data_IF_590303437811
#
_entry.id   IF_590303437811
#
_cell.length_a   1.000
_cell.length_b   1.000
_cell.length_c   1.000
_cell.angle_alpha   90.00
_cell.angle_beta   90.00
_cell.angle_gamma   90.00
#
_symmetry.space_group_name_H-M   'P 1'
#
loop_
_entity.id
_entity.type
_entity.pdbx_description
1 polymer ?
#
# COMPACT_ATOMS: atom_id res chain seq x y z
N UNK A 1 -5.09 -5.33 22.60
CA UNK A 1 -5.97 -4.34 22.85
C UNK A 1 -6.62 -3.83 21.15
N UNK A 2 -8.34 -3.74 21.67
CA UNK A 2 -8.99 -3.66 20.94
C UNK A 2 -9.07 -2.22 20.46
N UNK A 3 -8.72 -1.68 19.09
CA UNK A 3 -9.03 -0.36 18.97
C UNK A 3 -10.37 -0.31 18.25
N UNK A 4 -11.18 0.07 18.65
CA UNK A 4 -12.40 0.68 18.92
C UNK A 4 -12.83 1.41 17.52
N UNK A 5 -11.68 2.44 17.61
CA UNK A 5 -12.00 3.64 16.55
C UNK A 5 -11.96 3.28 14.91
N UNK A 6 -12.72 2.91 14.14
CA UNK A 6 -12.33 2.13 12.97
C UNK A 6 -11.24 3.66 11.94
N UNK A 7 -11.21 4.52 12.67
CA UNK A 7 -10.04 5.41 11.89
C UNK A 7 -9.01 5.23 12.41
N UNK A 8 -8.88 5.33 13.44
CA UNK A 8 -7.32 4.57 13.99
C UNK A 8 -7.33 3.53 13.44
N UNK A 9 -7.99 2.51 13.31
CA UNK A 9 -7.85 1.10 12.47
C UNK A 9 -6.95 1.29 10.81
N UNK A 10 -7.87 2.26 10.12
CA UNK A 10 -7.19 2.70 9.52
C UNK A 10 -5.84 3.55 9.27
N UNK A 11 -5.56 4.44 9.82
CA UNK A 11 -4.22 4.71 9.98
C UNK A 11 -3.35 3.93 10.69
N UNK A 12 -3.24 2.97 11.10
CA UNK A 12 -2.65 1.89 11.54
C UNK A 12 -2.23 0.84 10.54
N UNK A 13 -3.30 0.52 9.45
CA UNK A 13 -3.75 -0.12 8.37
C UNK A 13 -2.29 0.50 7.61
N UNK A 14 -2.70 1.92 7.04
CA UNK A 14 -1.68 2.85 6.38
C UNK A 14 -0.37 2.54 6.80
N UNK A 15 0.12 3.06 8.13
CA UNK A 15 1.15 3.17 8.42
C UNK A 15 2.26 1.39 8.26
N UNK A 16 1.32 0.67 8.94
CA UNK A 16 1.75 -1.49 8.52
C UNK A 16 2.08 -1.05 6.82
N UNK A 17 1.45 -0.82 5.53
CA UNK A 17 1.49 -0.99 4.38
C UNK A 17 2.78 -0.46 4.28
N UNK A 18 2.66 1.03 4.46
CA UNK A 18 4.03 1.89 4.05
C UNK A 18 5.19 1.40 5.30
N UNK A 19 5.23 0.87 6.12
CA UNK A 19 6.40 0.30 7.01
C UNK A 19 7.30 -0.74 6.49
N UNK A 20 6.29 -1.76 5.90
CA UNK A 20 6.47 -3.29 4.90
C UNK A 20 7.23 -2.60 4.22
N UNK A 21 7.61 -1.48 3.29
CA UNK A 21 8.01 -1.26 1.97
C UNK A 21 9.14 -0.73 2.64
N UNK A 22 9.92 -0.23 3.63
CA UNK A 22 11.00 0.32 4.66
C UNK A 22 12.03 -1.42 4.88
N UNK A 23 11.15 -2.69 5.09
CA UNK A 23 11.36 -3.59 6.01
C UNK A 23 12.39 -4.53 4.50
N UNK A 24 11.92 -4.40 3.46
CA UNK A 24 12.36 -4.66 2.67
C UNK A 24 13.51 -4.78 1.58
N UNK A 25 14.36 -3.83 1.91
CA UNK A 25 15.38 -3.06 2.07
C UNK A 25 16.97 -3.37 2.46
N UNK A 26 17.21 -4.73 3.43
CA UNK A 26 17.84 -5.14 4.44
C UNK A 26 17.97 -6.71 4.93
N UNK A 27 18.74 -7.61 4.10
CA UNK A 27 19.12 -8.36 3.84
C UNK A 27 20.31 -9.07 3.68
N UNK A 28 21.64 -8.84 4.29
CA UNK A 28 22.95 -8.98 4.26
C UNK A 28 23.67 -9.98 3.42
N UNK A 29 23.15 -10.62 3.04
CA UNK A 29 23.83 -11.89 2.11
C UNK A 29 23.61 -12.15 0.68
N UNK A 30 22.90 -11.19 -0.09
CA UNK A 30 22.32 -11.55 -1.69
C UNK A 30 23.32 -10.09 -2.08
N UNK A 31 23.26 -10.38 -3.26
CA UNK A 31 23.96 -8.65 -4.34
C UNK A 31 22.56 -7.73 -4.22
N UNK A 32 22.29 -7.48 -2.83
CA UNK A 32 21.06 -6.52 -3.24
C UNK A 32 20.91 -5.85 -3.82
N UNK A 33 21.45 -4.79 -4.22
CA UNK A 33 21.37 -3.69 -5.52
C UNK A 33 20.91 -4.83 -6.81
N UNK A 34 21.37 -5.98 -7.16
CA UNK A 34 20.51 -6.61 -8.29
C UNK A 34 19.42 -7.65 -7.64
N UNK A 35 19.13 -7.80 -6.77
CA UNK A 35 17.97 -8.83 -6.41
C UNK A 35 16.94 -7.31 -6.46
N UNK A 36 17.58 -6.96 -5.53
CA UNK A 36 16.46 -5.44 -5.01
C UNK A 36 15.80 -4.71 -6.28
N UNK A 37 16.73 -4.65 -7.46
CA UNK A 37 16.41 -4.07 -8.70
C UNK A 37 15.24 -4.83 -9.87
N UNK A 38 15.63 -5.95 -9.24
CA UNK A 38 14.95 -7.33 -9.99
C UNK A 38 13.58 -7.33 -9.11
N UNK A 39 13.26 -7.56 -7.97
CA UNK A 39 12.59 -7.73 -7.04
C UNK A 39 11.43 -6.21 -7.13
N UNK A 40 11.94 -5.34 -7.27
CA UNK A 40 11.20 -3.56 -7.47
C UNK A 40 11.05 -3.74 -8.99
N UNK A 41 11.46 -4.15 -9.96
CA UNK A 41 11.08 -4.29 -11.08
C UNK A 41 10.23 -5.31 -11.60
N UNK A 42 10.15 -5.92 -10.91
CA UNK A 42 9.31 -6.82 -11.26
C UNK A 42 7.85 -7.32 -10.29
N UNK A 43 8.25 -6.53 -9.08
CA UNK A 43 6.93 -6.63 -8.36
C UNK A 43 5.93 -5.41 -8.49
N UNK A 44 6.01 -4.42 -9.64
CA UNK A 44 5.39 -3.76 -9.83
C UNK A 44 4.36 -4.62 -11.22
N UNK A 45 4.94 -5.00 -11.46
CA UNK A 45 4.43 -6.01 -12.75
C UNK A 45 3.63 -7.17 -12.19
N UNK A 46 3.78 -7.65 -10.72
CA UNK A 46 3.51 -8.89 -10.32
C UNK A 46 1.59 -9.84 -10.49
N UNK A 47 0.91 -9.00 -10.70
CA UNK A 47 0.00 -9.19 -11.45
C UNK A 47 -0.51 -8.70 -12.63
N UNK A 48 0.42 -7.66 -13.98
CA UNK A 48 0.05 -7.86 -14.55
C UNK A 48 1.11 -8.76 -15.87
N UNK A 49 0.79 -9.72 -15.80
CA UNK A 49 1.69 -10.95 -16.21
C UNK A 49 0.90 -11.63 -16.86
N UNK A 50 0.71 -12.43 -18.20
CA UNK A 50 0.41 -13.19 -18.80
C UNK A 50 0.09 -14.31 -18.32
N UNK A 51 0.64 -14.61 -17.12
CA UNK A 51 0.38 -15.81 -16.31
C UNK A 51 -0.89 -15.90 -14.88
N UNK A 52 -1.11 -14.68 -14.93
CA UNK A 52 -1.89 -14.27 -13.44
C UNK A 52 -3.05 -15.17 -13.39
N UNK A 53 -3.77 -15.32 -14.47
CA UNK A 53 -4.78 -16.75 -14.26
C UNK A 53 -4.60 -17.90 -13.33
N UNK A 54 -2.90 -18.13 -13.64
CA UNK A 54 -2.43 -19.94 -13.60
C UNK A 54 -2.19 -18.99 -12.39
N UNK A 55 -1.22 -18.19 -11.97
CA UNK A 55 -0.74 -17.86 -10.48
C UNK A 55 -1.60 -17.58 -9.05
N UNK A 56 -2.71 -17.00 -10.28
CA UNK A 56 -3.96 -16.57 -8.79
C UNK A 56 -4.69 -18.11 -8.70
N UNK A 57 -4.72 -19.16 -9.40
CA UNK A 57 -5.26 -20.27 -9.34
C UNK A 57 -4.56 -21.43 -8.29
N UNK A 58 -3.26 -20.82 -8.83
CA UNK A 58 -2.48 -21.80 -7.54
C UNK A 58 -1.90 -20.76 -6.05
N UNK A 59 -2.85 -19.58 -6.09
CA UNK A 59 -2.24 -18.99 -4.79
C UNK A 59 -1.89 -17.87 -4.36
N UNK A 60 -1.19 -17.98 -5.34
CA UNK A 60 -0.21 -16.94 -5.21
C UNK A 60 -0.39 -15.28 -4.82
N UNK A 61 -1.70 -14.76 -4.92
CA UNK A 61 -2.24 -14.09 -4.58
C UNK A 61 -2.96 -13.74 -3.34
N UNK A 62 -3.58 -14.97 -2.79
CA UNK A 62 -4.50 -15.15 -1.36
C UNK A 62 -4.30 -14.21 -0.05
N UNK A 63 -2.51 -13.79 0.07
CA UNK A 63 -2.39 -12.97 1.02
C UNK A 63 -2.55 -11.43 0.80
N UNK A 64 -2.31 -11.09 -0.30
CA UNK A 64 -3.10 -9.62 -1.33
C UNK A 64 -3.99 -9.41 -1.40
N UNK A 65 -4.93 -10.64 -1.27
CA UNK A 65 -6.32 -10.51 -1.36
C UNK A 65 -6.95 -10.93 -0.12
N UNK A 66 -6.66 -11.09 1.05
CA UNK A 66 -6.85 -11.01 2.44
C UNK A 66 -6.28 -10.02 2.99
N UNK A 67 -5.54 -9.16 2.45
CA UNK A 67 -5.46 -7.57 3.25
C UNK A 67 -5.51 -6.67 2.32
N UNK A 68 -6.19 -7.05 1.27
CA UNK A 68 -6.87 -5.67 0.80
C UNK A 68 -8.37 -6.18 1.43
N UNK A 69 -8.73 -6.95 1.87
CA UNK A 69 -10.15 -7.48 1.88
C UNK A 69 -10.44 -7.30 3.61
N UNK A 70 -9.65 -6.89 4.19
CA UNK A 70 -9.60 -6.10 5.52
C UNK A 70 -9.39 -5.06 5.77
N UNK A 71 -8.75 -4.09 4.80
CA UNK A 71 -8.70 -2.71 4.28
C UNK A 71 -10.07 -2.64 4.12
N UNK A 72 -11.22 -3.27 3.36
CA UNK A 72 -12.38 -3.34 2.82
C UNK A 72 -13.25 -2.81 3.92
N UNK A 73 -12.67 -4.12 5.14
CA UNK A 73 -13.65 -4.08 5.49
C UNK A 73 -13.71 -2.95 6.75
N UNK A 74 -12.45 -2.65 7.00
CA UNK A 74 -12.09 -1.25 8.02
C UNK A 74 -12.97 -0.02 7.26
N UNK A 75 -12.78 0.42 5.98
CA UNK A 75 -13.45 1.48 4.99
C UNK A 75 -15.38 0.94 5.32
N UNK A 76 -15.80 0.26 5.22
CA UNK A 76 -16.84 -0.26 5.46
C UNK A 76 -17.68 0.28 7.02
N UNK A 77 -16.71 0.02 7.83
CA UNK A 77 -16.94 0.09 9.37
C UNK A 77 -16.66 1.71 9.35
N UNK A 78 -16.26 2.74 8.53
CA UNK A 78 -16.01 4.13 8.47
C UNK A 78 -17.31 4.79 8.02
N UNK A 79 -17.25 3.97 6.35
CA UNK A 79 -18.50 4.63 5.92
C UNK A 79 -19.48 3.45 5.08
N UNK A 80 -20.25 2.98 5.84
CA UNK A 80 -20.84 1.83 5.49
C UNK A 80 -21.36 1.93 4.23
N UNK A 81 -21.98 3.21 3.82
CA UNK A 81 -22.56 3.54 2.45
C UNK A 81 -21.60 3.97 1.17
N UNK A 82 -19.99 3.80 1.82
CA UNK A 82 -19.04 4.47 0.49
C UNK A 82 -19.24 2.66 -0.51
N UNK A 83 -19.15 3.52 -2.05
CA UNK A 83 -19.67 2.19 -2.83
C UNK A 83 -18.23 1.29 -3.46
N UNK A 84 -16.95 1.51 -3.00
CA UNK A 84 -15.81 1.18 -3.76
C UNK A 84 -14.86 0.77 -2.74
N UNK A 85 -15.45 0.11 -1.65
CA UNK A 85 -14.14 -0.11 -0.82
C UNK A 85 -12.97 -1.22 -0.87
N UNK A 86 -13.52 -1.70 -2.13
CA UNK A 86 -12.41 -2.76 -2.32
C UNK A 86 -11.22 -2.32 -3.27
N UNK A 87 -12.27 -1.22 -4.40
CA UNK A 87 -11.08 -0.77 -5.46
C UNK A 87 -9.90 0.50 -4.02
N UNK A 88 -10.73 1.09 -3.32
CA UNK A 88 -10.07 1.96 -2.78
C UNK A 88 -8.67 1.00 -1.84
N UNK A 89 -9.15 0.40 -1.22
CA UNK A 89 -8.30 -0.78 -0.46
C UNK A 89 -7.00 -1.47 -1.44
N UNK A 90 -7.52 -1.64 -2.48
CA UNK A 90 -6.18 -1.84 -3.56
C UNK A 90 -5.35 -0.88 -3.73
N UNK A 91 -6.09 0.20 -4.48
CA UNK A 91 -5.40 1.23 -5.31
C UNK A 91 -4.71 2.00 -3.48
N UNK A 92 -4.77 1.68 -2.80
CA UNK A 92 -4.10 2.14 -1.51
C UNK A 92 -2.80 1.25 -1.50
N UNK A 93 -2.57 -0.16 -1.44
CA UNK A 93 -1.71 -0.59 -1.70
C UNK A 93 -0.98 -0.49 -2.69
N UNK A 94 -1.79 -0.18 -3.77
CA UNK A 94 -0.35 0.05 -4.91
C UNK A 94 0.19 1.51 -4.82
N UNK A 95 -0.70 2.41 -4.20
CA UNK A 95 -0.22 3.63 -3.56
C UNK A 95 1.13 3.97 -3.01
N UNK A 96 0.97 3.39 -2.48
CA UNK A 96 1.81 3.11 -1.00
C UNK A 96 3.37 2.89 -1.63
N UNK A 97 3.88 1.98 -2.80
CA UNK A 97 4.57 1.35 -3.36
C UNK A 97 4.98 2.26 -4.55
N UNK A 98 3.75 3.02 -5.69
CA UNK A 98 4.53 4.07 -6.63
C UNK A 98 4.49 4.86 -6.11
N UNK A 99 4.18 5.59 -5.10
CA UNK A 99 4.69 7.17 -4.86
C UNK A 99 6.54 7.13 -3.90
N UNK A 100 6.36 6.12 -3.52
CA UNK A 100 7.57 5.94 -2.68
C UNK A 100 8.98 5.73 -3.98
N UNK A 101 8.69 4.50 -5.18
CA UNK A 101 8.96 4.35 -6.26
C UNK A 101 9.13 5.95 -7.00
N UNK A 102 8.14 6.52 -7.09
CA UNK A 102 8.07 7.57 -7.84
C UNK A 102 9.22 8.89 -7.45
N UNK A 103 9.08 9.15 -5.77
CA UNK A 103 9.89 10.16 -5.41
C UNK A 103 11.55 9.58 -5.30
N UNK A 104 11.67 8.28 -5.67
CA UNK A 104 12.99 8.20 -5.65
C UNK A 104 13.48 7.79 -7.52
N UNK A 105 12.70 7.69 -8.17
CA UNK A 105 13.17 7.17 -9.98
C UNK A 105 12.17 8.31 -10.84
N UNK A 106 11.27 8.59 -10.16
CA UNK A 106 10.21 10.35 -11.37
C UNK A 106 9.77 10.75 -10.86
N UNK A 107 10.55 11.41 -10.00
CA UNK A 107 9.89 12.76 -8.81
C UNK A 107 8.45 13.46 -9.55
N UNK A 108 8.99 13.85 -11.02
CA UNK A 108 7.61 14.79 -11.65
C UNK A 108 6.62 14.08 -11.41
N UNK A 109 5.81 12.86 -10.96
CA UNK A 109 4.54 11.74 -10.72
C UNK A 109 4.04 11.81 -9.81
N UNK A 110 4.78 12.70 -8.68
CA UNK A 110 4.76 12.82 -7.10
C UNK A 110 5.23 13.63 -6.57
N UNK A 111 4.30 14.73 -5.52
CA UNK A 111 4.28 15.57 -4.49
C UNK A 111 5.16 14.97 -3.20
N UNK A 112 5.79 13.93 -3.31
CA UNK A 112 6.23 13.49 -2.17
C UNK A 112 7.84 13.64 -2.14
N UNK A 113 8.33 13.78 -1.36
CA UNK A 113 10.10 13.61 -1.22
C UNK A 113 10.37 12.81 -0.09
N UNK A 114 11.50 11.69 -0.16
CA UNK A 114 11.95 10.49 0.28
C UNK A 114 13.46 11.08 0.91
N UNK A 115 13.58 11.69 2.22
CA UNK A 115 15.02 12.25 2.84
C UNK A 115 15.23 10.70 3.61
N UNK A 116 16.22 10.61 3.72
CA UNK A 116 16.87 9.90 5.18
C UNK A 116 16.12 8.58 5.09
N UNK A 117 15.16 8.20 4.14
CA UNK A 117 14.33 7.11 4.06
C UNK A 117 12.98 7.21 5.11
N UNK A 118 12.64 8.71 5.45
CA UNK A 118 11.77 9.12 5.89
C UNK A 118 10.27 8.77 4.60
N UNK A 119 9.23 8.12 5.43
CA UNK A 119 8.18 7.45 4.67
C UNK A 119 6.59 8.70 5.19
N UNK A 120 7.29 9.40 5.77
CA UNK A 120 6.09 10.32 6.63
C UNK A 120 5.27 10.43 5.62
N UNK A 121 5.41 11.06 4.53
CA UNK A 121 4.49 12.03 3.44
C UNK A 121 4.14 10.93 2.69
N UNK A 122 4.10 9.85 2.54
CA UNK A 122 3.81 8.51 1.86
C UNK A 122 2.51 8.44 2.96
N UNK A 123 2.49 8.15 3.72
CA UNK A 123 1.72 7.88 5.41
C UNK A 123 0.01 9.09 4.81
N UNK A 124 0.96 10.60 4.98
CA UNK A 124 0.21 11.31 5.05
C UNK A 124 -0.70 11.92 3.56
N UNK A 125 -0.06 11.35 2.46
CA UNK A 125 -1.01 10.98 1.23
C UNK A 125 -1.91 10.12 0.87
N UNK A 126 -1.81 8.68 1.82
CA UNK A 126 -2.61 7.60 1.89
C UNK A 126 -3.97 8.03 2.89
N UNK A 127 -3.40 8.31 4.27
CA UNK A 127 -4.66 9.27 4.83
C UNK A 127 -5.40 10.36 4.04
N UNK A 128 -4.44 11.36 3.78
CA UNK A 128 -5.45 12.50 2.44
C UNK A 128 -6.49 11.78 1.87
N UNK A 129 -6.14 11.02 0.67
CA UNK A 129 -6.60 10.21 -0.14
C UNK A 129 -7.87 9.48 0.45
N UNK A 130 -7.53 8.28 1.64
CA UNK A 130 -8.66 8.14 2.06
C UNK A 130 -10.04 8.87 2.76
N UNK A 131 -9.12 9.56 3.65
CA UNK A 131 -10.55 10.15 4.52
C UNK A 131 -11.20 11.10 3.89
N UNK A 132 -10.74 11.87 2.68
CA UNK A 132 -11.37 12.49 1.81
C UNK A 132 -12.26 11.50 1.12
N UNK A 133 -12.27 10.83 0.49
CA UNK A 133 -13.03 10.05 -0.25
C UNK A 133 -14.06 9.31 0.75
N UNK A 134 -13.71 9.33 1.73
CA UNK A 134 -14.50 8.62 3.12
C UNK A 134 -15.77 9.46 3.62
N UNK A 135 -15.59 10.82 3.44
CA UNK A 135 -15.98 11.82 3.96
C UNK A 135 -15.55 12.17 5.33
N UNK A 136 -15.00 11.54 5.91
CA UNK A 136 -14.47 12.07 7.26
C UNK A 136 -13.67 13.33 7.55
N UNK A 137 -14.66 14.21 8.09
CA UNK A 137 -14.28 15.56 8.52
C UNK A 137 -12.96 15.31 9.61
N UNK A 138 -12.35 16.22 9.38
CA UNK A 138 -10.91 16.02 9.92
C UNK A 138 -11.45 17.27 11.27
N UNK A 139 -11.67 16.89 12.26
CA UNK A 139 -11.84 17.66 13.66
C UNK A 139 -10.74 18.52 14.30
#
# INVERSE_FOLDING_TARGET
MNIEDPKRKLKIAISSIVDTTRRNTSIEFVDEDVLHRIVVAEATKAYHTKEIDRENKHGFFITYKALAKKISTIIKEINPEYPYPRALASTMLEMANNHIYFALHLPALTDITVEGGDLSQVEKLLEDFAFRLLNVEEK
#
